data_IF_023975327230
#
_entry.id   IF_023975327230
#
_cell.length_a   1.000
_cell.length_b   1.000
_cell.length_c   1.000
_cell.angle_alpha   90.00
_cell.angle_beta   90.00
_cell.angle_gamma   90.00
#
_symmetry.space_group_name_H-M   'P 1'
#
loop_
_entity.id
_entity.type
_entity.pdbx_description
1 polymer ?
#
# COMPACT_ATOMS: atom_id res chain seq x y z
N UNK A 1 49.81 22.97 42.64
CA UNK A 1 50.09 23.14 41.34
C UNK A 1 49.57 24.00 40.47
N UNK A 2 49.36 24.64 39.76
CA UNK A 2 48.32 25.02 38.97
C UNK A 2 48.28 23.87 37.63
N UNK A 3 46.79 24.01 36.99
CA UNK A 3 46.37 24.32 35.96
C UNK A 3 45.00 23.83 35.68
N UNK A 4 44.10 25.54 35.44
CA UNK A 4 42.71 25.40 34.71
C UNK A 4 43.11 25.50 32.86
N UNK A 5 42.33 25.65 32.34
CA UNK A 5 41.41 24.70 31.56
C UNK A 5 41.19 24.60 30.32
N UNK A 6 40.05 24.31 29.58
CA UNK A 6 39.11 24.16 28.16
C UNK A 6 39.71 23.16 27.44
N UNK A 7 38.38 22.90 26.54
CA UNK A 7 38.54 22.05 25.89
C UNK A 7 36.78 21.26 25.66
N UNK A 8 36.54 22.18 24.48
CA UNK A 8 35.07 22.60 23.90
C UNK A 8 35.44 21.21 23.16
N UNK A 9 34.10 20.41 23.06
CA UNK A 9 33.79 18.94 22.51
C UNK A 9 32.46 19.58 21.40
N UNK A 10 33.02 20.07 19.92
CA UNK A 10 31.52 21.01 19.20
C UNK A 10 30.92 19.58 18.84
N UNK A 11 29.83 20.27 18.69
CA UNK A 11 28.79 19.72 17.80
C UNK A 11 28.97 19.07 16.54
N UNK A 12 29.06 17.89 16.00
CA UNK A 12 29.25 17.17 15.06
C UNK A 12 28.16 16.31 14.45
N UNK A 13 26.37 17.06 14.26
CA UNK A 13 25.93 16.41 13.72
C UNK A 13 26.02 16.06 11.99
N UNK A 14 25.58 15.86 11.22
CA UNK A 14 24.98 13.98 10.91
C UNK A 14 25.40 13.97 9.43
N UNK A 15 26.17 12.69 9.36
CA UNK A 15 26.28 12.27 7.59
C UNK A 15 26.41 10.45 7.72
N UNK A 16 25.44 10.23 8.09
CA UNK A 16 25.11 8.47 7.56
C UNK A 16 23.74 9.06 6.72
N UNK A 17 24.23 9.09 5.29
CA UNK A 17 23.33 9.11 4.13
C UNK A 17 23.26 7.72 3.83
N UNK A 18 21.60 7.39 3.46
CA UNK A 18 21.28 5.76 3.63
C UNK A 18 21.82 5.14 2.53
N UNK A 19 22.28 3.84 2.39
CA UNK A 19 21.60 3.32 1.09
C UNK A 19 20.55 2.57 1.58
N UNK A 20 19.16 3.04 2.00
CA UNK A 20 18.04 2.46 1.95
C UNK A 20 17.45 2.66 0.30
N UNK A 21 17.38 1.72 -0.34
CA UNK A 21 16.36 2.17 -1.74
C UNK A 21 14.73 2.30 -1.19
N UNK A 22 15.00 3.64 -1.66
CA UNK A 22 13.96 4.16 -1.13
C UNK A 22 12.47 3.39 -2.25
N UNK A 23 11.77 3.14 -0.97
CA UNK A 23 9.89 2.76 -1.51
C UNK A 23 10.06 4.54 -1.92
N UNK A 24 9.58 4.07 -3.59
CA UNK A 24 9.33 5.26 -4.51
C UNK A 24 7.82 6.34 -4.00
N UNK A 25 7.71 6.24 -2.58
CA UNK A 25 6.39 7.28 -2.21
C UNK A 25 6.19 6.63 -0.86
N UNK A 26 5.50 7.07 -0.09
CA UNK A 26 4.19 7.09 1.15
C UNK A 26 3.95 6.24 1.44
N UNK A 27 3.55 5.41 2.44
CA UNK A 27 2.56 4.50 2.79
C UNK A 27 0.95 4.54 3.50
N UNK A 28 1.04 6.21 3.73
CA UNK A 28 -0.10 6.65 4.61
C UNK A 28 -1.15 5.87 4.85
N UNK A 29 -1.82 5.60 5.74
CA UNK A 29 -3.43 5.14 5.81
C UNK A 29 -4.28 5.83 4.94
N UNK A 30 -5.21 4.98 4.38
CA UNK A 30 -6.08 5.88 3.50
C UNK A 30 -7.44 6.59 4.57
N UNK A 31 -7.47 7.36 4.80
CA UNK A 31 -8.97 8.64 5.47
C UNK A 31 -9.42 9.17 4.52
N UNK A 32 -11.14 8.90 4.71
CA UNK A 32 -12.29 9.98 4.28
C UNK A 32 -11.26 11.57 5.08
N UNK A 33 -11.20 12.59 4.07
CA UNK A 33 -11.53 14.10 4.47
C UNK A 33 -11.81 14.53 3.26
N UNK A 34 -12.01 16.47 3.49
CA UNK A 34 -12.84 17.23 2.49
C UNK A 34 -11.67 16.88 0.64
N UNK A 35 -11.04 16.26 0.80
CA UNK A 35 -10.06 15.98 -0.49
C UNK A 35 -9.85 14.49 -0.56
N UNK A 36 -9.86 13.57 -0.12
CA UNK A 36 -10.26 12.45 0.14
C UNK A 36 -11.26 11.56 0.04
N UNK A 37 -11.60 10.34 -0.96
CA UNK A 37 -12.82 9.55 -0.67
C UNK A 37 -11.79 8.49 -0.44
N UNK A 38 -12.47 6.93 0.12
CA UNK A 38 -12.54 6.06 -0.21
C UNK A 38 -13.52 4.78 -0.50
N UNK A 39 -13.31 4.12 -1.13
CA UNK A 39 -13.95 2.97 -1.50
C UNK A 39 -13.10 1.83 -1.70
N UNK A 40 -14.39 0.93 -0.18
CA UNK A 40 -13.83 -0.84 0.32
C UNK A 40 -14.33 -1.38 -0.99
N UNK A 41 -13.22 -2.61 -1.08
CA UNK A 41 -13.85 -3.37 -2.29
C UNK A 41 -13.59 -4.48 -1.97
N UNK A 42 -13.92 -4.87 -0.57
CA UNK A 42 -14.08 -5.98 0.69
C UNK A 42 -16.00 -6.84 -0.07
N UNK A 43 -15.80 -8.29 0.58
CA UNK A 43 -16.66 -9.02 0.26
C UNK A 43 -16.53 -10.22 -0.87
N UNK A 44 -16.81 -10.63 -2.13
CA UNK A 44 -16.84 -11.83 -2.70
C UNK A 44 -16.22 -11.05 -3.80
N UNK A 45 -14.83 -12.04 -4.61
CA UNK A 45 -14.05 -12.18 -5.87
C UNK A 45 -14.95 -13.27 -6.46
N UNK A 46 -14.59 -13.28 -7.53
CA UNK A 46 -14.15 -14.72 -8.54
C UNK A 46 -12.82 -14.87 -8.14
N UNK A 47 -12.44 -16.51 -7.99
CA UNK A 47 -11.33 -17.23 -7.61
C UNK A 47 -11.10 -18.41 -8.39
N UNK A 48 -10.02 -18.38 -8.50
CA UNK A 48 -9.25 -19.75 -9.39
C UNK A 48 -7.96 -19.68 -8.64
N UNK A 49 -8.00 -21.69 -8.50
CA UNK A 49 -6.43 -21.53 -8.09
C UNK A 49 -5.96 -22.56 -9.63
N UNK A 50 -4.95 -22.65 -10.08
CA UNK A 50 -4.11 -22.75 -11.01
C UNK A 50 -3.64 -24.28 -10.91
N UNK A 51 -4.25 -24.85 -11.27
CA UNK A 51 -4.06 -26.88 -10.61
C UNK A 51 -3.31 -27.44 -11.94
N UNK A 52 -2.65 -26.90 -12.97
CA UNK A 52 -2.27 -27.01 -13.93
C UNK A 52 -0.55 -27.37 -13.78
N UNK A 53 -0.06 -28.76 -14.33
CA UNK A 53 1.58 -29.48 -13.82
C UNK A 53 2.60 -28.21 -13.62
N UNK A 54 2.19 -27.08 -14.45
CA UNK A 54 3.05 -26.34 -14.39
C UNK A 54 3.11 -24.91 -13.29
N UNK A 55 1.53 -25.20 -12.71
CA UNK A 55 1.38 -24.02 -12.46
C UNK A 55 1.07 -22.72 -12.91
N UNK A 56 1.41 -22.71 -14.39
CA UNK A 56 1.81 -21.10 -14.93
C UNK A 56 0.59 -20.95 -15.79
N UNK A 57 -0.27 -22.10 -16.18
CA UNK A 57 -1.48 -22.05 -17.40
C UNK A 57 -2.34 -20.40 -16.78
N UNK A 58 -2.49 -19.79 -16.18
CA UNK A 58 -2.97 -19.10 -15.95
C UNK A 58 -2.26 -17.73 -17.01
N UNK A 59 -0.80 -17.68 -16.57
CA UNK A 59 0.47 -16.93 -17.58
C UNK A 59 0.07 -17.29 -19.10
N UNK A 60 0.03 -18.64 -19.69
CA UNK A 60 0.29 -19.07 -20.74
C UNK A 60 -0.72 -18.57 -21.24
N UNK A 61 -2.10 -18.53 -21.09
CA UNK A 61 -3.13 -18.50 -21.61
C UNK A 61 -3.93 -16.82 -21.07
N UNK A 62 -2.66 -16.27 -20.61
CA UNK A 62 -3.49 -14.65 -20.15
C UNK A 62 -4.29 -14.41 -19.62
N UNK A 63 -4.98 -15.36 -18.16
CA UNK A 63 -6.37 -15.01 -17.96
C UNK A 63 -6.76 -13.77 -17.31
N UNK A 64 -5.80 -12.73 -17.26
CA UNK A 64 -5.83 -11.99 -16.66
C UNK A 64 -6.44 -10.82 -17.87
N UNK A 65 -6.71 -10.85 -19.37
CA UNK A 65 -6.90 -10.16 -20.19
C UNK A 65 -8.31 -10.00 -20.89
N UNK A 66 -9.07 -11.25 -20.02
CA UNK A 66 -10.79 -11.59 -20.07
C UNK A 66 -11.25 -11.86 -18.48
N UNK A 67 -12.61 -11.22 -18.42
CA UNK A 67 -13.08 -11.85 -17.15
C UNK A 67 -12.67 -13.29 -17.09
N UNK A 68 -12.24 -13.50 -15.93
CA UNK A 68 -11.55 -14.77 -15.21
C UNK A 68 -12.43 -16.04 -15.52
N UNK A 69 -14.18 -15.64 -15.89
CA UNK A 69 -15.08 -16.70 -15.62
C UNK A 69 -15.04 -16.83 -17.14
N UNK A 70 -14.15 -16.61 -17.78
CA UNK A 70 -13.97 -17.17 -19.41
C UNK A 70 -13.01 -17.66 -19.94
N UNK A 71 -12.16 -17.67 -19.18
CA UNK A 71 -11.18 -18.97 -18.67
C UNK A 71 -11.34 -20.46 -18.23
N UNK A 72 -12.48 -20.43 -17.29
CA UNK A 72 -12.91 -21.61 -17.06
C UNK A 72 -13.63 -21.79 -15.51
N UNK A 73 -13.86 -22.50 -15.17
CA UNK A 73 -14.71 -22.41 -13.37
C UNK A 73 -14.31 -21.84 -12.61
N UNK A 74 -15.20 -20.63 -11.94
CA UNK A 74 -14.61 -19.81 -10.64
C UNK A 74 -15.08 -20.51 -8.99
N UNK A 75 -14.73 -20.05 -8.26
CA UNK A 75 -15.67 -20.32 -6.61
C UNK A 75 -15.53 -18.62 -6.54
N UNK A 76 -16.65 -18.32 -5.98
CA UNK A 76 -16.62 -16.92 -4.71
C UNK A 76 -15.55 -17.02 -3.48
N UNK A 77 -14.80 -16.17 -3.62
CA UNK A 77 -13.74 -16.17 -2.33
C UNK A 77 -14.02 -14.71 -1.52
N UNK A 78 -14.00 -15.24 -0.70
CA UNK A 78 -14.55 -13.63 0.28
C UNK A 78 -12.81 -12.84 0.76
N UNK A 79 -12.87 -11.87 0.80
CA UNK A 79 -11.99 -10.62 0.83
C UNK A 79 -12.10 -9.54 2.09
N UNK A 80 -11.56 -9.17 3.29
CA UNK A 80 -10.21 -9.69 3.47
C UNK A 80 -10.70 -11.62 3.82
N UNK A 81 -9.93 -12.98 3.41
CA UNK A 81 -9.40 -13.85 4.00
C UNK A 81 -8.37 -14.66 3.43
N UNK A 82 -7.81 -15.55 4.35
CA UNK A 82 -7.11 -16.70 3.32
C UNK A 82 -8.16 -17.82 3.10
N UNK A 83 -7.62 -17.92 1.74
CA UNK A 83 -8.44 -19.21 0.56
C UNK A 83 -8.27 -20.47 1.25
N UNK A 84 -7.52 -21.08 2.32
CA UNK A 84 -7.63 -22.16 2.32
C UNK A 84 -8.13 -22.77 3.05
N UNK A 85 -9.12 -22.17 3.99
CA UNK A 85 -10.08 -22.92 4.95
C UNK A 85 -11.80 -22.21 4.92
N UNK A 86 -11.66 -22.10 3.67
CA UNK A 86 -13.23 -20.94 2.98
C UNK A 86 -13.89 -22.01 2.59
N UNK A 87 -13.20 -23.59 2.11
CA UNK A 87 -13.45 -24.11 1.01
C UNK A 87 -14.19 -25.95 1.89
N UNK A 88 -14.32 -26.79 1.33
CA UNK A 88 -14.21 -28.60 1.75
C UNK A 88 -12.70 -28.74 0.85
N UNK A 89 -11.97 -28.21 -0.29
CA UNK A 89 -11.45 -28.95 -0.88
C UNK A 89 -10.33 -28.96 -0.51
N UNK A 90 -9.73 -30.29 0.39
CA UNK A 90 -8.27 -30.17 0.93
C UNK A 90 -7.16 -30.07 -0.47
N UNK A 91 -7.31 -30.45 -1.53
CA UNK A 91 -6.26 -30.15 -2.76
C UNK A 91 -6.12 -28.16 -2.92
N UNK A 92 -7.25 -27.56 -2.40
CA UNK A 92 -7.17 -25.64 -1.98
C UNK A 92 -6.63 -25.45 -0.71
N UNK A 93 -6.88 -26.21 0.23
CA UNK A 93 -6.03 -25.84 1.49
C UNK A 93 -4.79 -26.04 1.66
N UNK A 94 -4.18 -26.91 0.89
CA UNK A 94 -2.90 -27.17 0.90
C UNK A 94 -2.23 -26.91 -0.62
N UNK A 95 -2.71 -26.13 -1.41
CA UNK A 95 -2.21 -25.91 -2.62
C UNK A 95 -0.90 -24.79 -2.42
N UNK A 96 -0.21 -25.18 -3.39
CA UNK A 96 1.21 -24.28 -3.59
C UNK A 96 1.20 -24.24 -4.98
N UNK A 97 1.28 -22.71 -5.32
CA UNK A 97 1.11 -22.18 -6.54
C UNK A 97 0.63 -21.04 -6.56
N UNK A 98 0.15 -20.75 -7.96
CA UNK A 98 -0.68 -19.62 -8.26
C UNK A 98 -2.26 -19.42 -8.11
N UNK A 99 -2.42 -18.25 -7.40
CA UNK A 99 -3.89 -18.11 -7.20
C UNK A 99 -4.17 -17.36 -8.28
N UNK A 100 -5.75 -16.88 -8.82
CA UNK A 100 -6.33 -16.08 -9.21
C UNK A 100 -7.15 -15.03 -8.49
N UNK A 101 -7.39 -14.26 -8.05
CA UNK A 101 -8.53 -13.32 -7.62
C UNK A 101 -9.48 -12.44 -8.25
N UNK A 102 -10.52 -11.93 -8.97
CA UNK A 102 -11.06 -11.21 -9.93
C UNK A 102 -12.22 -10.30 -9.01
N UNK A 103 -12.14 -8.86 -9.36
CA UNK A 103 -13.70 -8.30 -9.13
C UNK A 103 -13.64 -7.28 -10.23
N UNK A 104 -14.92 -6.83 -10.50
CA UNK A 104 -15.18 -5.52 -11.40
C UNK A 104 -16.08 -4.78 -10.16
N UNK A 105 -15.63 -3.48 -11.07
CA UNK A 105 -16.19 -2.46 -9.81
C UNK A 105 -16.84 -1.22 -10.69
N UNK A 106 -17.56 -0.65 -10.37
CA UNK A 106 -18.35 0.73 -10.58
C UNK A 106 -17.78 1.52 -9.84
N UNK A 107 -17.21 2.63 -10.67
CA UNK A 107 -16.46 3.61 -10.23
C UNK A 107 -17.40 5.01 -10.14
N UNK A 108 -17.64 6.20 -9.46
CA UNK A 108 -17.91 7.02 -9.43
C UNK A 108 -17.74 8.15 -10.45
N UNK A 109 -18.53 8.72 -11.88
CA UNK A 109 -18.45 9.78 -12.57
C UNK A 109 -17.23 10.64 -12.26
N UNK A 110 -17.61 11.17 -11.06
CA UNK A 110 -16.16 12.41 -10.67
C UNK A 110 -15.33 11.44 -10.95
N UNK A 111 -14.87 10.35 -10.38
CA UNK A 111 -13.39 9.49 -10.21
C UNK A 111 -12.79 9.39 -11.65
N UNK A 112 -13.39 9.38 -12.70
CA UNK A 112 -12.97 8.40 -13.84
C UNK A 112 -13.45 10.07 -14.85
N UNK A 113 -13.81 11.25 -14.67
CA UNK A 113 -13.69 11.77 -15.71
C UNK A 113 -12.86 13.32 -15.78
N UNK A 114 -12.81 13.61 -13.66
CA UNK A 114 -11.76 14.90 -13.14
C UNK A 114 -10.69 14.21 -13.06
N UNK A 115 -9.42 14.38 -14.08
CA UNK A 115 -8.63 14.55 -14.48
C UNK A 115 -7.51 14.97 -13.29
N UNK A 116 -8.04 16.34 -12.51
CA UNK A 116 -7.59 16.49 -10.78
C UNK A 116 -7.28 15.62 -9.83
N UNK A 117 -8.34 14.61 -10.12
CA UNK A 117 -8.86 13.50 -9.05
C UNK A 117 -7.78 12.43 -9.49
N UNK A 118 -6.71 12.13 -8.50
CA UNK A 118 -5.85 10.76 -8.52
C UNK A 118 -6.77 9.73 -7.97
N UNK A 119 -6.49 8.75 -8.19
CA UNK A 119 -7.37 7.44 -8.02
C UNK A 119 -6.06 6.15 -7.98
N UNK A 120 -6.58 5.45 -6.37
CA UNK A 120 -5.29 4.58 -6.09
C UNK A 120 -6.04 3.21 -5.87
N UNK A 121 -5.38 2.37 -6.20
CA UNK A 121 -5.80 0.70 -5.84
C UNK A 121 -4.55 0.53 -4.87
N UNK A 122 -5.52 0.28 -3.69
CA UNK A 122 -4.48 -0.13 -2.31
C UNK A 122 -5.10 -1.69 -2.29
N UNK A 123 -3.67 -2.33 -1.79
CA UNK A 123 -3.80 -3.43 -1.34
C UNK A 123 -3.30 -3.97 -0.10
N UNK A 124 -4.16 -4.42 0.80
CA UNK A 124 -3.94 -3.93 2.65
C UNK A 124 -2.29 -5.47 2.81
N UNK A 125 -2.52 -6.70 1.95
CA UNK A 125 -1.84 -7.52 2.65
C UNK A 125 -2.44 -8.58 1.49
N UNK A 126 -1.40 -9.21 0.33
CA UNK A 126 -1.42 -10.30 -0.14
C UNK A 126 0.10 -11.23 -0.14
N UNK A 127 -0.35 -12.34 0.38
CA UNK A 127 0.60 -13.62 0.49
C UNK A 127 1.18 -14.39 -0.80
N UNK A 128 2.08 -14.82 -1.21
CA UNK A 128 3.12 -13.83 -1.00
C UNK A 128 3.95 -13.16 -2.02
N UNK A 129 3.74 -13.26 -3.19
CA UNK A 129 4.04 -12.57 -4.25
C UNK A 129 2.85 -11.97 -5.31
N UNK A 130 2.72 -10.91 -5.06
CA UNK A 130 1.78 -10.84 -5.99
C UNK A 130 1.86 -10.15 -7.36
N UNK A 131 0.88 -10.07 -8.09
CA UNK A 131 0.67 -9.01 -9.74
C UNK A 131 -0.77 -8.59 -9.40
N UNK A 132 -0.64 -7.30 -10.24
CA UNK A 132 -2.07 -6.64 -10.37
C UNK A 132 -2.10 -6.74 -11.47
N UNK A 133 -3.39 -6.83 -12.12
CA UNK A 133 -4.05 -6.34 -13.63
C UNK A 133 -5.07 -5.19 -13.48
N UNK A 134 -5.47 -4.03 -14.14
CA UNK A 134 -6.18 -3.49 -14.40
C UNK A 134 -7.02 -3.20 -15.54
N UNK A 135 -8.06 -3.93 -15.76
CA UNK A 135 -8.61 -4.06 -17.00
C UNK A 135 -7.79 -4.89 -18.30
N UNK A 136 -7.09 -5.66 -17.72
CA UNK A 136 -5.88 -6.48 -18.25
C UNK A 136 -4.63 -5.87 -18.70
N UNK A 137 -4.42 -4.72 -17.60
CA UNK A 137 -3.10 -3.55 -18.05
C UNK A 137 -2.17 -4.56 -16.55
N UNK A 138 -1.39 -4.51 -16.73
CA UNK A 138 -0.60 -4.78 -15.73
C UNK A 138 -0.08 -3.48 -14.87
N UNK A 139 -0.23 -3.49 -13.66
CA UNK A 139 0.12 -2.45 -12.56
C UNK A 139 0.75 -1.85 -11.82
N UNK A 140 0.81 -3.22 -11.20
CA UNK A 140 2.22 -3.35 -9.77
C UNK A 140 2.61 -4.50 -9.50
N UNK A 141 3.24 -5.05 -8.46
CA UNK A 141 3.97 -6.35 -8.22
C UNK A 141 4.22 -6.13 -6.98
N UNK A 142 4.38 -6.84 -5.65
CA UNK A 142 4.47 -6.98 -4.51
C UNK A 142 5.35 -8.20 -3.82
N UNK A 143 6.09 -8.31 -3.26
CA UNK A 143 6.83 -9.42 -2.92
C UNK A 143 6.89 -9.43 -1.29
N UNK A 144 6.12 -10.18 -0.30
CA UNK A 144 5.95 -9.72 1.06
C UNK A 144 4.55 -10.51 1.30
N UNK A 145 4.37 -10.82 2.31
CA UNK A 145 3.15 -11.70 2.35
C UNK A 145 2.32 -10.27 3.66
N UNK A 146 2.54 -8.92 4.05
CA UNK A 146 2.12 -8.59 5.41
C UNK A 146 2.02 -6.98 5.26
N UNK A 147 2.33 -6.62 3.86
CA UNK A 147 2.89 -5.34 4.06
C UNK A 147 1.58 -4.55 3.00
N UNK A 148 1.64 -3.18 3.13
CA UNK A 148 0.66 -3.03 1.88
C UNK A 148 1.63 -2.56 0.56
N UNK A 149 0.87 -2.24 -0.47
CA UNK A 149 1.12 -1.81 -1.97
C UNK A 149 0.33 -1.00 -2.00
N UNK A 150 0.50 0.25 -3.04
CA UNK A 150 -0.49 0.36 -4.13
C UNK A 150 -0.09 0.99 -5.66
N UNK A 151 -0.77 1.29 -6.20
CA UNK A 151 -0.43 1.68 -7.63
C UNK A 151 -1.72 2.82 -8.39
N UNK A 152 -1.00 4.28 -8.53
CA UNK A 152 -1.81 4.72 -9.36
C UNK A 152 -2.69 4.48 -10.71
N UNK A 153 -3.66 4.42 -10.50
CA UNK A 153 -4.82 3.82 -11.93
C UNK A 153 -5.10 4.83 -12.59
N UNK A 154 -4.86 6.07 -12.38
CA UNK A 154 -5.45 7.27 -12.76
C UNK A 154 -6.35 7.56 -14.49
N UNK A 155 -4.69 6.77 -14.95
CA UNK A 155 -4.85 6.90 -16.60
C UNK A 155 -5.68 5.87 -17.20
N UNK A 156 -5.66 4.49 -16.20
CA UNK A 156 -6.22 3.57 -16.79
C UNK A 156 -8.21 3.89 -16.19
N UNK A 157 -8.53 4.37 -15.61
CA UNK A 157 -10.17 5.04 -15.19
C UNK A 157 -10.76 6.07 -15.92
N UNK A 158 -9.74 6.84 -16.09
CA UNK A 158 -9.60 8.31 -16.85
C UNK A 158 -9.98 8.49 -18.24
N UNK A 159 -9.13 7.36 -19.29
CA UNK A 159 -9.09 7.23 -20.67
C UNK A 159 -10.29 6.74 -20.86
N UNK A 160 -11.22 7.35 -21.88
CA UNK A 160 -12.35 6.76 -22.00
C UNK A 160 -13.92 6.56 -21.58
N UNK A 161 -14.59 6.04 -21.96
CA UNK A 161 -16.23 5.99 -21.29
C UNK A 161 -15.77 4.37 -20.77
N UNK A 162 -15.49 4.75 -19.61
CA UNK A 162 -15.43 3.42 -18.46
C UNK A 162 -16.12 3.41 -17.20
N UNK A 163 -17.50 2.29 -17.65
CA UNK A 163 -18.28 2.81 -16.41
C UNK A 163 -18.16 1.64 -15.06
N UNK A 164 -16.67 0.71 -15.51
CA UNK A 164 -16.61 -0.23 -14.45
C UNK A 164 -15.07 -0.68 -15.03
N UNK A 165 -14.50 -1.35 -13.40
CA UNK A 165 -13.07 -1.31 -13.72
C UNK A 165 -12.80 -2.69 -13.25
N UNK A 166 -11.98 -3.31 -13.58
CA UNK A 166 -11.86 -5.04 -13.64
C UNK A 166 -10.42 -5.22 -12.76
N UNK A 167 -9.92 -5.61 -11.96
CA UNK A 167 -9.54 -5.61 -10.68
C UNK A 167 -9.00 -7.41 -10.92
N UNK A 168 -7.65 -7.63 -11.45
CA UNK A 168 -6.98 -8.57 -11.34
C UNK A 168 -5.76 -9.11 -10.42
N UNK A 169 -6.04 -10.10 -9.38
CA UNK A 169 -4.73 -10.26 -8.92
C UNK A 169 -4.60 -12.10 -8.52
N UNK A 170 -3.01 -12.11 -9.11
CA UNK A 170 -2.54 -13.07 -9.04
C UNK A 170 -1.99 -13.29 -7.84
N UNK A 171 -2.07 -14.28 -6.93
CA UNK A 171 -0.53 -14.46 -5.78
C UNK A 171 -0.48 -15.68 -5.90
N UNK A 172 1.24 -15.59 -5.73
CA UNK A 172 2.06 -17.19 -5.19
C UNK A 172 2.64 -17.45 -3.75
N UNK A 173 2.01 -18.45 -3.38
CA UNK A 173 2.61 -18.82 -1.90
C UNK A 173 3.38 -19.40 -1.99
N UNK A 174 4.22 -19.70 -2.82
CA UNK A 174 5.63 -21.23 -2.81
C UNK A 174 6.73 -19.71 -1.89
N UNK A 175 7.16 -20.31 -0.96
CA UNK A 175 8.35 -19.38 -0.26
C UNK A 175 9.68 -19.87 -0.88
N UNK A 176 10.74 -19.45 -0.50
CA UNK A 176 11.86 -19.62 -1.27
C UNK A 176 12.92 -18.99 -0.21
N UNK A 177 14.42 -19.94 -0.12
CA UNK A 177 15.35 -19.22 0.63
C UNK A 177 15.38 -17.84 0.54
N UNK A 178 15.16 -16.85 0.28
CA UNK A 178 15.21 -15.63 -0.55
C UNK A 178 13.61 -14.73 0.20
N UNK A 179 12.54 -15.30 0.34
CA UNK A 179 11.33 -15.34 1.39
C UNK A 179 11.62 -14.81 2.36
N UNK A 180 11.15 -13.93 3.42
CA UNK A 180 10.66 -13.73 4.91
C UNK A 180 9.02 -13.95 5.29
N UNK A 181 8.80 -15.51 5.80
CA UNK A 181 9.27 -16.23 6.24
C UNK A 181 10.34 -17.10 5.15
N UNK A 182 11.15 -17.53 5.32
CA UNK A 182 12.06 -18.54 4.62
C UNK A 182 11.87 -20.08 4.92
N UNK A 183 11.71 -20.82 3.79
CA UNK A 183 11.59 -22.56 4.03
C UNK A 183 12.87 -22.77 3.92
N UNK A 184 13.18 -24.08 4.46
CA UNK A 184 13.80 -25.29 3.88
C UNK A 184 13.10 -25.93 2.47
N UNK A 185 13.32 -25.62 1.24
CA UNK A 185 13.13 -26.19 -0.04
C UNK A 185 13.22 -27.90 0.04
N UNK A 186 13.20 -28.63 -0.34
CA UNK A 186 13.90 -30.03 -1.04
C UNK A 186 12.82 -29.77 -2.24
N UNK A 187 13.55 -30.58 -3.81
CA UNK A 187 13.06 -30.42 -5.34
C UNK A 187 12.00 -31.44 -5.13
N UNK A 188 11.18 -31.11 -6.32
CA UNK A 188 10.74 -32.56 -6.80
C UNK A 188 9.58 -32.42 -6.96
N UNK A 189 8.21 -31.69 -5.64
CA UNK A 189 7.01 -31.64 -5.91
C UNK A 189 6.21 -30.36 -5.19
N UNK A 190 5.23 -29.92 -5.64
CA UNK A 190 4.57 -28.81 -5.14
C UNK A 190 4.39 -28.59 -3.86
N UNK A 191 5.31 -29.45 -3.08
CA UNK A 191 5.22 -29.66 -1.20
C UNK A 191 6.20 -28.55 -0.53
N UNK A 192 5.51 -27.61 0.12
CA UNK A 192 6.29 -26.81 1.26
C UNK A 192 6.35 -27.13 2.47
N UNK A 193 7.94 -27.63 2.79
CA UNK A 193 8.80 -27.96 3.39
C UNK A 193 9.19 -26.32 4.04
N UNK A 194 8.30 -25.99 5.90
CA UNK A 194 8.44 -24.94 6.71
C UNK A 194 9.05 -25.17 7.88
N UNK A 195 10.05 -24.27 8.40
CA UNK A 195 10.57 -23.74 9.69
C UNK A 195 10.28 -23.43 11.03
N UNK A 196 9.12 -22.62 10.26
CA UNK A 196 8.10 -22.11 11.20
C UNK A 196 6.65 -22.77 11.80
N UNK A 197 5.99 -22.43 13.30
CA UNK A 197 4.90 -23.36 13.62
C UNK A 197 4.09 -22.71 13.35
N UNK A 198 3.38 -22.17 12.29
CA UNK A 198 2.94 -21.41 11.92
C UNK A 198 2.13 -21.77 10.32
N UNK A 199 0.60 -22.09 10.01
CA UNK A 199 0.16 -22.32 8.85
C UNK A 199 0.19 -21.39 7.59
N UNK A 200 0.84 -21.76 6.39
CA UNK A 200 1.19 -20.84 5.35
C UNK A 200 0.05 -20.62 4.41
N UNK A 201 -0.54 -19.66 5.82
CA UNK A 201 -2.13 -19.14 5.15
C UNK A 201 -1.86 -18.25 3.74
N UNK A 202 -2.54 -18.46 3.02
CA UNK A 202 -2.48 -17.55 1.58
C UNK A 202 -3.51 -17.35 0.91
N UNK A 203 -3.64 -15.42 0.10
CA UNK A 203 -4.72 -15.22 -0.43
C UNK A 203 -4.80 -13.76 -0.10
N UNK A 204 -5.73 -12.97 0.06
CA UNK A 204 -5.53 -11.08 0.56
C UNK A 204 -6.32 -11.37 1.88
N UNK A 205 -5.19 -10.93 2.80
CA UNK A 205 -5.38 -10.95 4.26
C UNK A 205 -6.21 -9.96 4.70
N UNK A 206 -5.84 -8.65 4.24
CA UNK A 206 -6.52 -7.57 4.21
C UNK A 206 -7.07 -6.71 3.52
N UNK A 207 -8.04 -5.73 3.57
CA UNK A 207 -8.54 -5.00 2.96
C UNK A 207 -8.06 -4.29 1.81
N UNK A 208 -9.08 -4.59 0.73
CA UNK A 208 -8.47 -3.87 -1.14
C UNK A 208 -9.52 -2.65 -0.96
N UNK A 209 -9.00 -1.56 -1.50
CA UNK A 209 -9.22 -0.58 -1.47
C UNK A 209 -9.26 0.30 -2.79
N UNK A 210 -9.86 1.26 -3.00
CA UNK A 210 -10.05 2.39 -4.07
C UNK A 210 -9.72 3.67 -2.98
N UNK A 211 -8.68 4.22 -3.30
CA UNK A 211 -9.00 5.82 -2.58
C UNK A 211 -8.38 6.88 -3.56
N UNK A 212 -8.72 8.32 -2.96
CA UNK A 212 -8.33 9.32 -3.89
C UNK A 212 -7.86 10.44 -3.44
N UNK A 213 -7.11 11.22 -4.24
CA UNK A 213 -6.63 12.69 -3.84
C UNK A 213 -6.49 13.64 -4.99
N UNK A 214 -6.02 15.00 -4.94
CA UNK A 214 -6.19 15.75 -5.36
C UNK A 214 -4.29 15.01 -6.37
N UNK A 215 -4.18 15.42 -7.57
CA UNK A 215 -2.98 15.19 -8.08
C UNK A 215 -2.21 15.71 -7.21
N UNK A 216 -2.25 16.93 -6.52
CA UNK A 216 -0.93 17.30 -5.93
C UNK A 216 -1.20 16.78 -4.18
N UNK A 217 -0.77 15.84 -3.58
CA UNK A 217 -0.96 15.50 -2.00
C UNK A 217 -0.15 15.07 -1.15
N UNK A 218 -0.29 14.92 -0.22
CA UNK A 218 0.64 14.99 1.27
C UNK A 218 0.49 13.20 0.83
N UNK A 219 2.08 12.75 0.84
CA UNK A 219 2.25 11.54 0.03
C UNK A 219 3.02 10.73 1.89
N UNK A 220 3.74 11.42 2.72
CA UNK A 220 4.32 11.11 3.94
C UNK A 220 4.16 12.13 5.19
N UNK A 221 4.12 11.64 6.51
CA UNK A 221 4.03 12.24 7.62
C UNK A 221 5.00 11.52 8.57
N UNK A 222 5.89 11.74 8.70
CA UNK A 222 7.16 11.91 9.63
C UNK A 222 7.20 12.65 11.55
N UNK A 223 6.23 12.14 12.10
CA UNK A 223 5.96 12.64 13.33
C UNK A 223 7.28 12.41 14.73
N UNK A 224 7.92 13.13 15.16
CA UNK A 224 9.03 12.63 16.05
C UNK A 224 8.53 13.48 17.48
N UNK A 225 9.14 13.01 18.80
CA UNK A 225 8.56 13.26 19.88
C UNK A 225 9.41 13.25 21.19
N UNK A 226 9.64 14.52 21.95
CA UNK A 226 10.41 14.07 22.54
C UNK A 226 9.58 14.80 23.78
N UNK A 227 9.95 14.51 25.27
CA UNK A 227 9.76 14.53 26.20
C UNK A 227 10.50 15.44 27.10
N UNK A 228 10.80 16.39 27.57
CA UNK A 228 11.03 17.00 28.68
C UNK A 228 10.88 16.51 29.92
N UNK A 229 11.84 16.06 30.99
CA UNK A 229 11.34 15.73 32.20
C UNK A 229 10.71 16.61 33.78
N UNK A 230 11.40 17.47 33.27
CA UNK A 230 11.03 18.50 34.83
C UNK A 230 9.95 19.55 34.78
N UNK A 231 9.35 19.68 32.95
CA UNK A 231 8.49 21.08 32.60
C UNK A 231 6.89 20.09 32.34
N UNK A 232 6.80 18.73 32.34
CA UNK A 232 5.75 17.93 31.95
C UNK A 232 5.09 18.95 30.17
N UNK A 233 6.46 19.40 29.75
CA UNK A 233 6.27 19.97 28.55
C UNK A 233 7.04 18.98 27.67
N UNK A 234 6.34 18.79 26.16
CA UNK A 234 6.66 18.08 25.14
C UNK A 234 6.81 19.25 23.77
N UNK A 235 7.74 19.15 23.24
CA UNK A 235 7.79 19.29 21.64
C UNK A 235 7.59 18.11 20.61
N UNK A 236 7.03 18.66 19.75
CA UNK A 236 7.03 17.82 18.34
C UNK A 236 7.39 17.92 16.89
N UNK A 237 7.68 17.96 16.89
CA UNK A 237 8.33 17.76 15.31
C UNK A 237 8.28 17.27 14.02
N UNK A 238 7.14 17.55 13.18
CA UNK A 238 6.11 17.22 12.18
C UNK A 238 7.32 17.66 10.64
N UNK A 239 7.50 16.33 9.96
CA UNK A 239 8.08 16.51 8.44
C UNK A 239 6.68 16.08 7.83
N UNK A 240 6.00 16.70 6.62
CA UNK A 240 5.18 16.30 6.02
C UNK A 240 6.14 16.59 4.08
N UNK A 241 5.67 15.12 3.88
CA UNK A 241 6.50 14.95 2.48
C UNK A 241 5.01 15.51 1.86
N UNK A 242 5.40 16.14 0.46
CA UNK A 242 3.92 15.84 -0.56
C UNK A 242 4.73 16.06 -1.83
N UNK A 243 3.66 15.49 -3.26
CA UNK A 243 4.13 15.28 -4.36
C UNK A 243 3.04 16.19 -4.96
N UNK A 244 3.84 16.74 -6.40
CA UNK A 244 5.06 16.67 -6.44
C UNK A 244 6.54 17.11 -5.70
N UNK A 245 7.29 16.42 -5.50
CA UNK A 245 8.21 17.06 -3.87
C UNK A 245 8.44 18.77 -3.57
N UNK A 246 7.01 18.44 -2.43
CA UNK A 246 7.66 19.55 -1.67
C UNK A 246 7.79 19.51 -0.23
N UNK A 247 8.66 19.43 0.59
CA UNK A 247 8.63 19.24 2.04
C UNK A 247 8.46 20.60 2.88
N UNK A 248 7.49 20.46 4.29
CA UNK A 248 6.68 21.21 5.06
C UNK A 248 7.51 20.35 6.43
N UNK A 249 8.48 21.15 6.65
CA UNK A 249 8.78 21.11 8.44
C UNK A 249 8.04 22.41 9.22
N UNK A 250 7.08 21.45 9.88
CA UNK A 250 6.29 21.77 11.28
C UNK A 250 6.90 21.72 12.19
N UNK A 251 7.74 22.46 13.24
CA UNK A 251 8.01 21.97 14.57
C UNK A 251 6.89 23.20 15.45
N UNK A 252 6.37 22.53 16.51
CA UNK A 252 5.02 22.98 17.32
C UNK A 252 6.03 23.04 18.14
N UNK A 253 6.14 24.08 19.39
CA UNK A 253 7.09 24.43 20.60
C UNK A 253 5.67 24.27 21.86
N UNK A 254 5.53 23.53 22.49
CA UNK A 254 4.94 23.68 23.85
C UNK A 254 2.96 23.35 24.03
N UNK A 255 2.92 22.36 24.58
CA UNK A 255 1.29 21.89 24.53
C UNK A 255 1.19 21.59 25.87
N UNK A 256 0.34 22.21 26.61
CA UNK A 256 -0.76 21.73 27.89
C UNK A 256 -0.86 19.92 27.78
N UNK A 257 -0.76 18.88 28.35
CA UNK A 257 -1.06 17.49 28.37
C UNK A 257 -2.26 16.70 27.60
N UNK A 258 -3.26 17.50 26.89
CA UNK A 258 -4.98 17.34 27.07
C UNK A 258 -5.64 17.56 25.75
N UNK A 259 -4.41 17.70 24.66
CA UNK A 259 -5.10 17.88 23.29
C UNK A 259 -4.04 17.36 21.96
N UNK A 260 -4.28 15.97 21.88
CA UNK A 260 -3.39 15.33 20.94
C UNK A 260 -4.22 15.32 19.50
N UNK A 261 -5.61 14.81 19.49
CA UNK A 261 -6.09 14.98 18.24
C UNK A 261 -6.10 16.08 17.46
N UNK A 262 -6.24 16.63 17.94
CA UNK A 262 -6.98 18.73 16.95
C UNK A 262 -5.64 19.00 16.33
N UNK A 263 -4.92 18.64 15.97
CA UNK A 263 -3.28 18.89 14.91
C UNK A 263 -3.30 18.40 14.09
N UNK A 264 -3.12 17.51 13.92
CA UNK A 264 -3.51 16.39 11.91
C UNK A 264 -4.47 17.89 11.64
N UNK A 265 -5.33 17.63 12.17
CA UNK A 265 -6.03 18.56 11.30
C UNK A 265 -5.75 20.09 10.80
N UNK A 266 -5.11 20.65 11.80
CA UNK A 266 -4.35 21.99 11.69
C UNK A 266 -3.16 21.52 10.42
N UNK A 267 -2.46 20.75 10.42
CA UNK A 267 -1.53 20.17 9.53
C UNK A 267 -2.43 20.35 8.31
N UNK A 268 -3.44 19.14 8.00
CA UNK A 268 -4.08 19.13 6.63
C UNK A 268 -4.91 20.46 6.31
N UNK A 269 -5.20 21.86 6.90
CA UNK A 269 -5.53 22.69 7.03
C UNK A 269 -4.52 23.97 6.47
N UNK A 270 -3.35 23.35 7.34
CA UNK A 270 -2.44 25.14 6.60
C UNK A 270 -1.46 24.53 5.34
N UNK A 271 -1.63 23.58 5.25
CA UNK A 271 -1.21 22.60 3.69
C UNK A 271 -2.43 22.87 2.37
N UNK A 272 -3.66 23.29 3.08
CA UNK A 272 -4.47 23.28 1.94
C UNK A 272 -4.04 25.09 1.50
N UNK A 273 -3.88 25.63 2.76
CA UNK A 273 -3.80 26.69 2.57
C UNK A 273 -2.83 27.80 1.95
N UNK A 274 -1.65 27.03 2.07
CA UNK A 274 -0.36 27.13 1.70
C UNK A 274 -0.10 27.45 0.19
N UNK A 275 -0.79 25.71 -0.40
CA UNK A 275 -1.01 25.24 -1.58
C UNK A 275 -1.87 26.13 -2.60
N UNK A 276 -2.79 26.74 -2.13
CA UNK A 276 -3.41 27.82 -2.17
C UNK A 276 -3.32 29.13 -3.16
N UNK A 277 -2.16 29.48 -2.20
CA UNK A 277 -1.39 30.55 -2.14
C UNK A 277 -0.03 30.56 -2.69
N UNK A 278 0.44 29.70 -3.01
CA UNK A 278 1.39 29.05 -4.04
C UNK A 278 0.93 29.15 -5.52
N UNK A 279 -0.19 28.51 -5.51
CA UNK A 279 -0.95 28.52 -7.03
C UNK A 279 -1.21 29.65 -7.92
N UNK A 280 -1.94 30.57 -6.67
CA UNK A 280 -2.41 31.83 -7.13
C UNK A 280 -1.29 33.16 -7.77
N UNK A 281 -0.45 32.39 -7.31
CA UNK A 281 1.03 33.61 -7.38
C UNK A 281 1.60 33.26 -9.00
N UNK A 282 0.99 32.49 -9.74
CA UNK A 282 1.71 31.97 -10.94
C UNK A 282 1.01 31.99 -12.28
N UNK A 283 -0.47 32.68 -11.79
CA UNK A 283 -1.41 33.10 -13.01
C UNK A 283 -0.95 34.87 -12.66
N UNK A 284 -0.36 35.72 -12.79
CA UNK A 284 0.07 36.93 -13.68
C UNK A 284 1.74 37.05 -13.59
N UNK A 285 2.16 36.67 -14.66
CA UNK A 285 2.75 38.00 -15.56
C UNK A 285 2.94 37.31 -17.22
#
# INVERSE_FOLDING_TARGET
MRWRPAGTWAVLGPLFWGCALALQGGMLYPRESPSRERKELDGLWSFRADFSDSRHQGFDQQWYRRPLRESGPILDMPVPSSFNDMGQDRQLRDFIGWVWYEREVTLPQRWTQDVSTRVVLRIGSAHYYAIVWVNGVHVTQHEGGHLPFEADISKLVQTGPLTSCRITIAINNTLTPHTLPGPGSREGYFVQDVNFDFFNYAGLHRPVLLYTTPTTYIDDITVTTEVEQDTGEGSWHALCLAEPRVALSLCLERFPRKRIFSLLFLAELRFELRASQLLGKCSTT
#
